data_IF_290673194106
#
_entry.id   IF_290673194106
#
_cell.length_a   1.000
_cell.length_b   1.000
_cell.length_c   1.000
_cell.angle_alpha   90.00
_cell.angle_beta   90.00
_cell.angle_gamma   90.00
#
_symmetry.space_group_name_H-M   'P 1'
#
loop_
_entity.id
_entity.type
_entity.pdbx_description
1 polymer ?
#
# COMPACT_ATOMS: atom_id res chain seq x y z
N UNK A 1 -7.35 16.24 5.04
CA UNK A 1 -7.24 14.37 4.48
C UNK A 1 -5.87 14.53 4.98
N UNK A 2 -6.24 13.37 6.11
CA UNK A 2 -4.87 12.18 6.50
C UNK A 2 -4.55 11.00 6.55
N UNK A 3 -3.66 10.60 6.51
CA UNK A 3 -2.95 9.24 6.87
C UNK A 3 -2.96 8.38 5.53
N UNK A 4 -1.77 8.39 4.94
CA UNK A 4 -0.82 7.96 4.05
C UNK A 4 0.12 6.43 5.19
N UNK A 5 -0.89 5.45 5.29
CA UNK A 5 -0.36 4.06 5.59
C UNK A 5 0.10 3.22 4.62
N UNK A 6 1.16 2.57 4.51
CA UNK A 6 1.94 1.49 4.04
C UNK A 6 1.75 0.39 4.99
N UNK A 7 2.75 -0.41 4.08
CA UNK A 7 2.73 -2.04 5.22
C UNK A 7 3.82 -1.95 6.08
N UNK A 8 5.02 -0.32 6.07
CA UNK A 8 5.79 -0.01 6.53
C UNK A 8 5.46 0.44 7.79
N UNK A 9 4.51 1.36 8.03
CA UNK A 9 3.77 1.78 9.36
C UNK A 9 3.15 0.99 10.32
N UNK A 10 2.60 0.07 9.15
CA UNK A 10 1.36 -0.61 10.23
C UNK A 10 2.05 -2.12 10.67
N UNK A 11 2.81 -2.79 9.93
CA UNK A 11 3.61 -4.14 10.04
C UNK A 11 5.21 -4.10 10.82
N UNK A 12 5.12 -2.45 10.78
CA UNK A 12 6.87 -2.25 11.27
C UNK A 12 7.92 -2.87 10.38
N UNK A 13 7.51 -3.27 9.06
CA UNK A 13 8.87 -3.93 7.64
C UNK A 13 9.61 -2.80 7.63
N UNK A 14 10.42 -2.62 8.02
CA UNK A 14 11.72 -2.10 7.33
C UNK A 14 12.28 -2.59 6.36
N UNK A 15 12.39 -2.41 5.09
CA UNK A 15 13.32 -2.76 3.60
C UNK A 15 14.34 -2.30 3.64
N UNK A 16 15.40 -2.22 4.70
CA UNK A 16 16.81 -2.38 4.65
C UNK A 16 17.31 -3.83 4.89
N UNK A 17 18.05 -4.91 4.52
CA UNK A 17 18.58 -6.06 4.62
C UNK A 17 19.27 -5.62 5.75
N UNK A 18 20.28 -4.66 6.32
CA UNK A 18 20.98 -4.44 7.36
C UNK A 18 19.83 -4.81 8.93
N UNK A 19 18.94 -3.77 8.85
CA UNK A 19 18.12 -3.42 9.23
C UNK A 19 16.86 -4.66 10.16
N UNK A 20 16.38 -5.27 9.07
CA UNK A 20 15.23 -6.44 8.95
C UNK A 20 15.92 -7.32 9.75
N UNK A 21 17.21 -8.06 9.29
CA UNK A 21 17.68 -9.18 10.07
C UNK A 21 18.49 -8.80 11.51
N UNK A 22 18.99 -7.69 11.73
CA UNK A 22 19.38 -7.30 12.63
C UNK A 22 18.81 -7.08 14.01
N UNK A 23 17.77 -6.31 13.81
CA UNK A 23 16.52 -6.07 14.71
C UNK A 23 15.91 -7.06 15.26
N UNK A 24 15.44 -8.11 14.76
CA UNK A 24 15.21 -9.20 14.99
C UNK A 24 16.18 -10.23 16.22
N UNK A 25 17.02 -10.26 15.93
CA UNK A 25 18.21 -11.06 16.72
C UNK A 25 17.88 -10.83 18.28
N UNK A 26 17.45 -9.54 18.58
CA UNK A 26 18.18 -8.13 19.59
C UNK A 26 16.78 -8.31 20.51
N UNK A 27 15.72 -8.40 20.79
CA UNK A 27 15.06 -7.31 21.35
C UNK A 27 13.61 -8.75 22.07
N UNK A 28 13.77 -9.74 21.96
CA UNK A 28 12.88 -10.45 22.42
C UNK A 28 11.18 -10.13 21.47
N UNK A 29 10.70 -9.35 20.65
CA UNK A 29 9.63 -8.91 20.14
C UNK A 29 9.59 -10.35 19.18
N UNK A 30 8.00 -10.74 19.27
CA UNK A 30 7.22 -11.64 18.78
C UNK A 30 6.99 -11.15 17.06
N UNK A 31 7.33 -11.15 15.76
CA UNK A 31 7.03 -11.17 14.68
C UNK A 31 5.39 -11.60 14.69
N UNK A 32 4.89 -10.46 13.60
CA UNK A 32 4.00 -10.67 13.06
C UNK A 32 3.74 -11.42 11.97
N UNK A 33 2.55 -12.06 11.86
CA UNK A 33 2.19 -12.42 10.52
C UNK A 33 2.93 -12.09 9.63
N UNK A 34 2.70 -11.23 8.76
CA UNK A 34 3.78 -10.74 7.44
C UNK A 34 4.73 -10.67 7.79
N UNK A 35 5.75 -10.24 8.97
CA UNK A 35 6.93 -10.48 9.00
C UNK A 35 7.47 -12.11 9.22
N UNK A 36 6.60 -12.86 9.42
CA UNK A 36 6.78 -14.32 9.14
C UNK A 36 6.36 -14.54 7.79
N UNK A 37 5.51 -14.16 7.28
CA UNK A 37 5.30 -14.57 5.92
C UNK A 37 6.75 -14.08 4.69
N UNK A 38 7.16 -12.86 5.10
CA UNK A 38 8.19 -12.32 4.48
C UNK A 38 9.51 -13.22 4.70
N UNK A 39 10.02 -13.35 5.76
CA UNK A 39 11.18 -14.01 6.45
C UNK A 39 11.00 -15.44 5.75
N UNK A 40 9.53 -15.98 5.87
CA UNK A 40 9.81 -17.87 4.65
C UNK A 40 10.05 -17.62 3.55
N UNK A 41 9.34 -16.35 2.75
CA UNK A 41 9.08 -16.76 1.14
C UNK A 41 9.42 -15.31 0.33
N UNK A 42 9.83 -14.01 1.40
CA UNK A 42 10.48 -13.52 0.82
C UNK A 42 11.86 -13.37 0.06
N UNK A 43 12.35 -12.80 -0.85
CA UNK A 43 13.70 -13.16 -1.63
C UNK A 43 14.50 -11.36 -1.61
N UNK A 44 15.58 -11.86 -0.85
CA UNK A 44 16.60 -10.47 -0.77
C UNK A 44 17.51 -10.59 -2.02
N UNK A 45 17.86 -9.29 -2.98
CA UNK A 45 18.30 -9.08 -3.94
C UNK A 45 19.35 -8.28 -3.34
N UNK A 46 20.56 -8.60 -4.20
CA UNK A 46 21.72 -7.43 -4.42
C UNK A 46 20.81 -5.74 -4.33
N UNK A 47 21.57 -4.80 -3.95
CA UNK A 47 20.87 -3.29 -3.90
C UNK A 47 19.78 -3.46 -2.53
N UNK A 48 19.73 -4.19 -1.78
CA UNK A 48 18.75 -4.67 -0.41
C UNK A 48 17.52 -4.78 -1.25
N UNK A 49 16.96 -4.91 -2.27
CA UNK A 49 15.51 -5.18 -2.60
C UNK A 49 14.97 -6.09 -1.87
N UNK A 50 13.98 -6.18 -1.43
CA UNK A 50 12.85 -6.78 -1.10
C UNK A 50 12.30 -7.33 -2.08
N UNK A 51 12.01 -8.48 -2.66
CA UNK A 51 11.31 -9.25 -3.20
C UNK A 51 9.67 -9.59 -2.75
N UNK A 52 8.95 -9.55 -2.85
CA UNK A 52 7.34 -10.49 -2.38
C UNK A 52 6.36 -10.40 -3.55
N UNK A 53 6.62 -10.70 -4.43
CA UNK A 53 6.18 -10.71 -5.49
C UNK A 53 5.38 -11.79 -5.70
N UNK A 54 5.76 -13.53 -4.84
CA UNK A 54 4.98 -14.64 -5.11
C UNK A 54 3.82 -14.65 -4.05
N UNK A 55 3.61 -13.49 -3.40
CA UNK A 55 2.41 -13.03 -2.55
C UNK A 55 1.51 -12.17 -2.33
N UNK A 56 2.62 -11.11 -2.45
CA UNK A 56 1.74 -9.48 -2.13
C UNK A 56 1.14 -9.04 -3.71
N UNK A 57 2.24 -8.60 -4.56
CA UNK A 57 2.33 -7.83 -5.32
C UNK A 57 2.24 -8.16 -7.32
N UNK A 58 2.57 -9.44 -7.38
CA UNK A 58 2.34 -10.21 -8.35
C UNK A 58 1.81 -11.44 -8.52
N UNK A 59 1.70 -12.28 -8.13
CA UNK A 59 0.81 -13.51 -7.60
C UNK A 59 0.18 -12.79 -5.88
N UNK A 60 -0.96 -12.90 -5.66
CA UNK A 60 -1.67 -12.60 -4.46
C UNK A 60 -1.97 -14.00 -3.59
N UNK A 61 -1.61 -13.53 -2.52
CA UNK A 61 -2.04 -15.01 -1.43
C UNK A 61 -3.28 -14.13 -0.26
N UNK A 62 -4.45 -14.46 -1.18
CA UNK A 62 -5.69 -14.27 -0.74
C UNK A 62 -5.84 -14.37 0.83
N UNK A 63 -5.44 -15.44 1.54
CA UNK A 63 -5.75 -15.55 2.80
C UNK A 63 -4.80 -14.46 3.67
N UNK A 64 -3.25 -14.37 3.30
CA UNK A 64 -3.32 -13.28 3.47
C UNK A 64 -3.60 -11.75 4.17
N UNK A 65 -3.97 -11.54 2.51
CA UNK A 65 -4.31 -10.06 2.25
C UNK A 65 -5.92 -10.12 3.20
N UNK A 66 -6.66 -11.42 3.55
CA UNK A 66 -7.83 -10.95 4.33
C UNK A 66 -7.22 -10.70 6.13
N UNK A 67 -6.16 -11.39 6.71
CA UNK A 67 -5.39 -11.56 7.45
C UNK A 67 -5.14 -9.61 7.71
N UNK A 68 -4.29 -9.18 6.49
CA UNK A 68 -3.82 -8.07 6.54
C UNK A 68 -5.22 -6.82 6.62
N UNK A 69 -6.29 -7.08 6.03
CA UNK A 69 -7.21 -6.78 6.07
C UNK A 69 -8.34 -6.07 7.68
N UNK A 70 -7.87 -7.56 8.30
CA UNK A 70 -8.61 -7.55 9.55
C UNK A 70 -7.55 -6.37 10.57
N UNK A 71 -6.62 -6.57 9.84
CA UNK A 71 -5.42 -5.87 10.74
C UNK A 71 -5.11 -4.45 11.32
N UNK A 72 -6.10 -4.02 9.48
CA UNK A 72 -5.91 -2.61 8.94
C UNK A 72 -7.40 -2.35 9.93
N UNK A 73 -8.84 -2.68 9.68
CA UNK A 73 -9.59 -2.50 10.08
C UNK A 73 -9.91 -2.37 11.88
N UNK A 74 -8.79 -3.32 12.45
CA UNK A 74 -8.16 -3.09 13.88
C UNK A 74 -7.91 -1.63 14.44
N UNK A 75 -6.67 -1.43 13.56
CA UNK A 75 -6.00 -0.18 13.85
C UNK A 75 -6.66 0.92 13.44
N UNK A 76 -7.67 1.11 12.62
CA UNK A 76 -8.42 2.49 12.09
C UNK A 76 -9.65 2.12 12.40
N UNK A 77 -10.14 1.47 13.87
CA UNK A 77 -11.67 1.31 14.26
C UNK A 77 -12.11 2.67 14.70
N UNK A 78 -11.60 3.22 15.16
CA UNK A 78 -12.01 4.66 15.87
C UNK A 78 -11.68 5.73 14.87
N UNK A 79 -11.49 5.46 12.98
CA UNK A 79 -11.12 6.30 12.17
C UNK A 79 -12.38 6.22 11.51
N UNK A 80 -13.09 7.10 11.06
CA UNK A 80 -14.52 7.35 10.34
C UNK A 80 -14.20 7.26 8.64
N UNK A 81 -13.42 5.69 8.51
CA UNK A 81 -13.05 5.82 6.96
C UNK A 81 -14.31 5.66 6.23
N UNK A 82 -14.16 6.32 5.19
CA UNK A 82 -15.22 5.92 4.02
C UNK A 82 -14.95 6.00 2.67
N UNK A 83 -13.46 6.07 2.57
CA UNK A 83 -13.06 5.82 1.48
C UNK A 83 -11.55 5.23 1.20
N UNK A 84 -11.17 4.05 0.62
CA UNK A 84 -9.82 3.83 0.56
C UNK A 84 -9.29 4.24 -0.75
N UNK A 85 -8.24 4.98 -0.92
CA UNK A 85 -7.21 5.06 -2.04
C UNK A 85 -6.12 4.47 -1.95
N UNK A 86 -5.86 4.05 -3.56
CA UNK A 86 -4.14 3.53 -3.86
C UNK A 86 -4.01 3.89 -5.31
N UNK A 87 -3.06 3.18 -5.83
CA UNK A 87 -2.27 3.59 -7.20
C UNK A 87 -2.39 2.50 -7.97
N UNK A 88 -2.58 2.82 -8.92
CA UNK A 88 -1.89 0.61 -10.06
C UNK A 88 -1.01 1.14 -9.84
N UNK A 89 -0.53 -0.27 -10.36
CA UNK A 89 -1.36 -1.26 -10.21
C UNK A 89 -1.50 -2.07 -8.95
N UNK A 90 -0.33 -2.45 -8.06
CA UNK A 90 -0.17 -3.08 -7.74
C UNK A 90 -0.98 -3.59 -6.08
N UNK A 91 -1.10 -1.82 -5.78
CA UNK A 91 -2.13 -1.33 -4.56
C UNK A 91 -3.85 -1.99 -4.76
N UNK A 92 -3.82 -1.99 -5.72
CA UNK A 92 -5.55 -2.22 -6.14
C UNK A 92 -6.01 -3.61 -5.39
N UNK A 93 -5.35 -4.54 -5.54
CA UNK A 93 -5.50 -5.68 -4.87
C UNK A 93 -5.68 -5.92 -3.70
N UNK A 94 -5.00 -5.28 -3.43
CA UNK A 94 -4.54 -5.54 -1.66
C UNK A 94 -5.58 -4.18 -0.80
N UNK A 95 -5.82 -2.95 -1.61
CA UNK A 95 -6.87 -1.80 -1.32
C UNK A 95 -8.24 -2.59 -1.39
N UNK A 96 -8.33 -3.87 -2.63
CA UNK A 96 -9.70 -4.42 -2.54
C UNK A 96 -10.25 -5.28 -1.11
N UNK A 97 -9.77 -5.84 -0.84
CA UNK A 97 -9.22 -6.59 0.66
C UNK A 97 -9.70 -5.93 1.23
N UNK A 98 -8.51 -4.66 2.03
CA UNK A 98 -9.10 -3.94 2.75
C UNK A 98 -10.26 -3.55 3.05
N UNK A 99 -10.79 -2.94 1.64
CA UNK A 99 -11.68 -2.15 1.55
C UNK A 99 -13.52 -2.77 1.90
N UNK A 100 -13.18 -4.54 1.87
CA UNK A 100 -14.11 -5.03 1.72
C UNK A 100 -14.48 -5.44 3.96
N UNK A 101 -13.50 -4.96 4.33
CA UNK A 101 -13.52 -5.06 5.84
C UNK A 101 -13.90 -3.65 6.48
N UNK A 102 -13.64 -2.62 5.32
CA UNK A 102 -14.33 -1.15 6.14
C UNK A 102 -15.33 -1.23 5.68
N UNK A 103 -15.86 -2.01 4.69
CA UNK A 103 -17.35 -1.90 4.29
C UNK A 103 -17.74 -0.14 3.15
N UNK A 104 -15.95 0.13 2.46
CA UNK A 104 -15.98 1.19 1.78
C UNK A 104 -15.77 1.51 0.41
N UNK A 105 -16.30 2.14 -0.46
CA UNK A 105 -15.85 2.14 -1.55
C UNK A 105 -13.63 2.45 -2.03
N UNK A 106 -13.47 1.65 -3.17
CA UNK A 106 -11.64 2.24 -3.55
C UNK A 106 -12.08 2.74 -4.82
N UNK A 107 -10.99 3.73 -4.87
CA UNK A 107 -10.39 4.90 -5.71
C UNK A 107 -9.07 4.20 -6.16
N UNK A 108 -8.87 4.19 -7.06
CA UNK A 108 -7.47 4.01 -7.72
C UNK A 108 -6.81 5.47 -8.77
N UNK A 109 -6.04 6.01 -7.94
CA UNK A 109 -5.20 7.08 -8.68
C UNK A 109 -4.83 6.35 -10.13
N UNK A 110 -4.43 6.50 -11.64
CA UNK A 110 -3.99 6.11 -12.71
C UNK A 110 -2.77 6.84 -13.02
N UNK A 111 -1.71 6.44 -13.81
CA UNK A 111 -0.54 6.67 -14.35
C UNK A 111 -0.57 7.04 -15.41
N UNK A 112 -1.75 6.82 -16.16
CA UNK A 112 -2.06 7.81 -17.59
C UNK A 112 -3.65 8.39 -17.38
N UNK A 113 -3.74 9.20 -18.51
CA UNK A 113 -4.93 9.74 -18.57
C UNK A 113 -6.03 8.67 -19.62
N UNK A 114 -6.81 7.92 -19.91
CA UNK A 114 -7.72 7.44 -20.38
C UNK A 114 -8.38 7.89 -20.87
N UNK A 115 -9.38 7.45 -21.78
CA UNK A 115 -10.31 8.36 -22.73
C UNK A 115 -11.56 8.32 -21.68
N UNK A 116 -11.91 7.21 -20.90
CA UNK A 116 -13.30 6.96 -20.11
C UNK A 116 -13.17 7.84 -18.51
N UNK A 117 -11.77 8.69 -18.71
CA UNK A 117 -12.19 9.72 -17.44
C UNK A 117 -12.75 11.13 -17.73
N UNK A 118 -13.90 11.05 -18.01
CA UNK A 118 -14.41 12.50 -17.95
C UNK A 118 -14.65 13.43 -16.70
N UNK A 119 -14.40 14.86 -16.83
CA UNK A 119 -15.01 15.86 -16.17
C UNK A 119 -13.15 16.28 -15.00
N UNK A 120 -13.62 16.76 -14.32
CA UNK A 120 -12.30 17.64 -13.44
C UNK A 120 -11.50 16.97 -12.63
N UNK A 121 -10.03 17.00 -12.67
CA UNK A 121 -8.95 15.65 -12.04
C UNK A 121 -8.34 16.13 -10.66
N UNK A 122 -8.30 15.52 -10.22
CA UNK A 122 -6.91 16.19 -8.81
C UNK A 122 -5.67 15.41 -10.27
N UNK A 123 -4.66 15.92 -10.52
CA UNK A 123 -3.44 15.63 -11.08
C UNK A 123 -2.26 16.27 -10.17
N UNK A 124 -1.13 15.06 -9.60
CA UNK A 124 -0.24 15.10 -9.20
C UNK A 124 1.18 14.56 -9.66
N UNK A 125 2.23 15.09 -10.24
CA UNK A 125 3.09 15.21 -10.97
C UNK A 125 4.27 14.14 -9.55
N UNK A 126 4.38 12.66 -10.40
CA UNK A 126 5.13 12.21 -9.17
C UNK A 126 6.50 11.20 -10.24
N UNK A 127 7.56 11.55 -9.59
CA UNK A 127 8.89 10.94 -9.99
C UNK A 127 9.14 9.60 -9.87
N UNK A 128 9.12 9.06 -10.82
CA UNK A 128 9.67 7.26 -10.78
C UNK A 128 10.71 6.84 -10.41
N UNK A 129 11.10 6.58 -9.18
CA UNK A 129 12.33 6.19 -8.36
C UNK A 129 12.77 5.17 -9.27
N UNK A 130 12.25 4.31 -9.76
CA UNK A 130 12.80 3.28 -10.78
C UNK A 130 13.25 3.50 -12.55
N UNK A 131 12.20 4.80 -12.80
CA UNK A 131 12.30 4.91 -14.27
C UNK A 131 12.93 6.34 -14.32
N UNK A 132 13.58 6.86 -13.34
CA UNK A 132 13.44 8.59 -13.58
C UNK A 132 12.96 9.52 -14.68
N UNK A 133 11.80 9.37 -14.63
CA UNK A 133 10.47 9.39 -15.41
C UNK A 133 9.46 9.82 -14.54
N UNK A 134 8.94 11.65 -14.60
CA UNK A 134 7.96 11.78 -14.22
C UNK A 134 6.78 11.34 -14.87
N UNK A 135 5.81 10.90 -14.44
CA UNK A 135 4.29 10.08 -14.31
C UNK A 135 3.18 11.13 -13.49
N UNK A 136 2.42 11.95 -14.60
CA UNK A 136 1.26 11.87 -13.38
C UNK A 136 0.16 10.93 -13.11
N UNK A 137 -0.16 11.10 -11.63
CA UNK A 137 -1.19 10.74 -11.15
C UNK A 137 -2.40 11.00 -11.28
N UNK A 138 -3.44 10.64 -11.75
CA UNK A 138 -4.37 10.97 -12.14
C UNK A 138 -5.94 10.67 -11.09
N UNK A 139 -6.43 11.56 -10.21
CA UNK A 139 -8.04 10.71 -9.56
C UNK A 139 -9.15 11.94 -10.25
N UNK A 140 -10.36 11.39 -10.77
CA UNK A 140 -11.22 11.71 -10.57
C UNK A 140 -12.07 12.74 -9.59
N UNK A 141 -12.22 13.92 -9.59
CA UNK A 141 -12.96 14.76 -8.58
C UNK A 141 -14.39 14.32 -8.48
N UNK A 142 -14.92 13.20 -9.29
CA UNK A 142 -16.03 12.77 -9.41
C UNK A 142 -16.07 11.55 -8.03
N UNK A 143 -15.22 10.94 -7.77
CA UNK A 143 -14.75 9.91 -6.74
C UNK A 143 -14.25 10.28 -5.58
N UNK A 144 -13.53 11.33 -5.45
CA UNK A 144 -12.84 12.15 -4.21
C UNK A 144 -13.25 13.33 -3.58
N UNK A 145 -13.65 13.85 -2.49
CA UNK A 145 -13.65 14.76 -2.63
C UNK A 145 -13.45 15.28 -1.18
N UNK A 146 -13.20 16.67 -0.76
CA UNK A 146 -13.14 17.57 0.46
C UNK A 146 -13.17 17.05 1.95
N UNK A 147 -14.57 16.49 1.44
CA UNK A 147 -15.41 15.60 2.62
C UNK A 147 -14.67 14.33 3.28
N UNK A 148 -14.07 13.58 2.09
CA UNK A 148 -13.96 12.27 2.52
C UNK A 148 -12.75 12.27 3.71
N UNK A 149 -13.03 10.74 4.57
CA UNK A 149 -12.01 10.49 5.52
C UNK A 149 -11.09 9.04 4.71
N UNK A 150 -10.28 9.28 3.82
CA UNK A 150 -9.15 8.38 3.22
C UNK A 150 -8.26 7.96 3.63
N UNK A 151 -8.15 6.44 3.72
CA UNK A 151 -7.48 5.32 3.82
C UNK A 151 -6.34 5.44 2.75
N UNK A 152 -5.13 5.52 2.83
CA UNK A 152 -4.45 5.50 1.55
C UNK A 152 -3.68 4.40 2.13
N UNK A 153 -3.75 3.01 0.82
CA UNK A 153 -3.08 1.90 0.97
C UNK A 153 -2.03 1.68 -0.66
N UNK A 154 -1.04 0.98 -0.07
CA UNK A 154 0.20 1.03 -0.83
C UNK A 154 0.77 -0.42 -0.78
N UNK A 155 1.71 -1.13 -1.52
CA UNK A 155 2.24 -2.55 -1.62
C UNK A 155 3.78 -2.15 -0.75
N UNK A 156 4.22 -0.99 -1.14
CA UNK A 156 5.46 -0.33 -1.07
C UNK A 156 5.55 1.43 -0.64
N UNK A 157 5.95 1.43 0.15
CA UNK A 157 6.27 3.19 0.53
C UNK A 157 8.25 3.07 0.28
N UNK A 158 8.53 3.79 -1.31
CA UNK A 158 9.34 3.75 -1.41
C UNK A 158 10.02 4.95 -0.83
N UNK A 159 9.87 5.94 -1.24
CA UNK A 159 10.29 7.20 -1.15
C UNK A 159 9.45 8.02 0.00
N UNK A 160 8.36 7.96 -0.29
CA UNK A 160 6.67 8.60 0.02
C UNK A 160 6.56 9.71 -1.36
N UNK A 161 6.82 9.30 -2.61
CA UNK A 161 6.72 10.59 -3.58
C UNK A 161 5.72 10.27 -4.11
N UNK A 162 4.78 9.67 -3.83
CA UNK A 162 3.36 8.92 -4.81
C UNK A 162 2.48 9.38 -3.83
#
# INVERSE_FOLDING_TARGET
MELCYTLRNIFGVTLSSNTFWGNHRGRGRKMNFLEERIVKDGIVKEGNVLKVDSFLNHQMDIKLLNQMGAEFKKRFADKNINKILTIEASGIGIACIVAEHFDVPVVFAKKSQSINLDGEMYVAEVESFTHKCKNNVIVSQKFLSEDDHVLIIDDFLANGCA
#
